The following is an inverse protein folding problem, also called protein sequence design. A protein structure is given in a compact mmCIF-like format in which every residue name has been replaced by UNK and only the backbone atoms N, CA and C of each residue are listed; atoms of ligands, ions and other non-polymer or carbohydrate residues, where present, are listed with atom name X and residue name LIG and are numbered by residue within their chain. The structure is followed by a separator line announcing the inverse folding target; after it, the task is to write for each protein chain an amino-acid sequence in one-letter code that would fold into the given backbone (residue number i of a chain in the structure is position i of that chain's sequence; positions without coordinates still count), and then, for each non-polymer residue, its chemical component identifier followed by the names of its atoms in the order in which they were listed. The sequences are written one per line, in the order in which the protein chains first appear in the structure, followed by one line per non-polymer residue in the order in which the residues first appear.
data_IF_997537466846
#
_entry.id   IF_997537466846
#
_cell.length_a   1.000
_cell.length_b   1.000
_cell.length_c   1.000
_cell.angle_alpha   90.00
_cell.angle_beta   90.00
_cell.angle_gamma   90.00
#
_symmetry.space_group_name_H-M   'P 1'
#
loop_
_entity.id
_entity.type
_entity.pdbx_description
1 polymer ?
#
# COMPACT_ATOMS: atom_id res chain seq x y z
N UNK A 1 31.38 -33.79 -1.24
CA UNK A 1 30.16 -33.77 -1.86
C UNK A 1 28.67 -33.64 -1.18
N UNK A 2 28.54 -33.85 0.23
CA UNK A 2 27.72 -33.95 1.16
C UNK A 2 27.19 -32.73 1.64
N UNK A 3 28.48 -32.08 1.65
CA UNK A 3 28.48 -30.54 2.15
C UNK A 3 27.50 -29.41 0.44
N UNK A 4 27.68 -29.52 -0.31
CA UNK A 4 27.20 -28.56 -0.93
C UNK A 4 25.49 -28.86 -1.29
N UNK A 5 25.21 -29.70 -1.26
CA UNK A 5 23.66 -30.50 -1.31
C UNK A 5 23.03 -29.86 0.03
N UNK A 6 23.42 -30.04 1.38
CA UNK A 6 22.72 -29.55 2.44
C UNK A 6 22.57 -27.70 2.32
N UNK A 7 23.68 -27.43 1.89
CA UNK A 7 23.30 -25.70 1.74
C UNK A 7 22.66 -25.58 0.68
N UNK A 8 22.34 -26.38 -0.37
CA UNK A 8 21.77 -25.42 -1.92
C UNK A 8 19.89 -25.62 -0.78
N UNK A 9 19.82 -26.75 -0.65
CA UNK A 9 18.09 -26.70 0.12
C UNK A 9 17.85 -25.89 1.26
N UNK A 10 18.73 -24.78 1.99
CA UNK A 10 18.64 -24.10 3.11
C UNK A 10 18.69 -22.97 2.69
N UNK A 11 19.47 -22.63 1.39
CA UNK A 11 19.42 -21.55 0.82
C UNK A 11 18.22 -21.41 -0.49
N UNK A 12 17.68 -21.95 -1.00
CA UNK A 12 16.36 -22.12 -1.86
C UNK A 12 15.12 -21.98 -1.00
N UNK A 13 15.47 -22.99 0.73
CA UNK A 13 14.13 -22.68 1.55
C UNK A 13 13.97 -21.10 1.72
N UNK A 14 15.58 -20.67 2.50
CA UNK A 14 15.62 -19.28 2.33
C UNK A 14 14.83 -18.38 1.58
N UNK A 15 15.03 -18.76 0.39
CA UNK A 15 14.64 -17.67 -1.20
C UNK A 15 13.42 -17.75 -1.37
N UNK A 16 12.57 -18.72 -0.56
CA UNK A 16 11.88 -19.21 -0.89
C UNK A 16 10.30 -18.36 0.31
N UNK A 17 11.11 -18.57 1.67
CA UNK A 17 10.38 -17.52 2.69
C UNK A 17 10.39 -15.89 2.34
N UNK A 18 11.62 -15.81 2.30
CA UNK A 18 12.28 -14.21 1.94
C UNK A 18 10.97 -13.16 0.62
N UNK A 19 10.73 -14.51 -0.40
CA UNK A 19 10.02 -14.25 -1.12
C UNK A 19 8.46 -13.83 -0.87
N UNK A 20 7.92 -15.00 -0.24
CA UNK A 20 6.53 -14.65 0.35
C UNK A 20 6.36 -13.53 1.33
N UNK A 21 7.66 -13.44 2.12
CA UNK A 21 7.41 -12.24 3.17
C UNK A 21 7.89 -10.80 2.58
N UNK A 22 8.30 -10.75 1.56
CA UNK A 22 8.35 -9.48 0.80
C UNK A 22 7.10 -9.24 -0.31
N UNK A 23 6.42 -10.90 -0.43
CA UNK A 23 5.09 -10.41 -1.34
C UNK A 23 3.83 -10.14 -0.29
N UNK A 24 3.61 -10.47 0.92
CA UNK A 24 2.65 -10.05 2.03
C UNK A 24 3.12 -8.63 2.22
N UNK A 25 3.90 -8.38 2.54
CA UNK A 25 4.47 -7.00 3.29
C UNK A 25 3.69 -6.06 1.78
N UNK A 26 4.23 -6.27 0.26
CA UNK A 26 3.61 -5.51 -0.81
C UNK A 26 2.19 -5.56 -1.20
N UNK A 27 1.22 -6.38 -0.70
CA UNK A 27 -0.34 -6.69 -0.45
C UNK A 27 -0.46 -6.31 1.09
N UNK A 28 0.36 -6.37 2.23
CA UNK A 28 -0.39 -5.41 3.36
C UNK A 28 -0.20 -4.08 2.89
N UNK A 29 0.76 -3.40 2.67
CA UNK A 29 0.99 -1.65 1.97
C UNK A 29 0.31 -1.30 1.23
N UNK A 30 -0.43 -2.24 0.27
CA UNK A 30 -1.12 -2.12 -0.66
C UNK A 30 -2.73 -1.69 -0.14
N UNK A 31 -3.31 -2.69 0.59
CA UNK A 31 -4.41 -3.17 1.77
C UNK A 31 -4.12 -1.65 2.68
N UNK A 32 -3.14 -1.12 3.16
CA UNK A 32 -3.03 0.34 4.00
C UNK A 32 -3.30 0.86 3.37
N UNK A 33 -2.64 1.59 1.82
CA UNK A 33 -3.10 2.64 1.12
C UNK A 33 -4.53 2.44 0.65
N UNK A 34 -4.60 1.95 -0.09
CA UNK A 34 -6.13 2.13 -1.08
C UNK A 34 -7.56 1.54 -0.16
N UNK A 35 -7.46 0.65 1.09
CA UNK A 35 -8.57 0.66 2.03
C UNK A 35 -8.67 1.33 3.29
N UNK A 36 -7.89 1.54 3.92
CA UNK A 36 -7.65 1.89 5.09
C UNK A 36 -7.61 3.14 6.09
N UNK A 37 -6.47 3.83 4.69
CA UNK A 37 -6.34 5.25 5.00
C UNK A 37 -7.64 5.76 4.56
N UNK A 38 -8.38 5.74 3.44
CA UNK A 38 -9.71 6.12 3.06
C UNK A 38 -10.08 5.85 4.49
N UNK A 39 -11.09 4.97 5.10
CA UNK A 39 -11.69 4.81 5.54
C UNK A 39 -11.32 5.03 6.87
N UNK A 40 -10.44 5.49 7.38
CA UNK A 40 -10.17 6.33 8.70
C UNK A 40 -10.67 7.77 8.63
N UNK A 41 -10.06 8.16 7.07
CA UNK A 41 -10.65 9.56 6.42
C UNK A 41 -12.03 9.65 6.56
N UNK A 42 -13.17 9.07 6.37
CA UNK A 42 -14.46 8.73 6.60
C UNK A 42 -14.92 8.69 8.23
N UNK A 43 -14.22 7.76 8.78
CA UNK A 43 -14.47 7.93 10.04
C UNK A 43 -14.20 9.28 11.00
N UNK A 44 -12.81 9.75 10.51
CA UNK A 44 -12.61 11.41 10.54
C UNK A 44 -13.73 11.83 10.20
N UNK A 45 -14.40 12.44 9.24
CA UNK A 45 -15.10 13.31 8.60
C UNK A 45 -16.76 13.23 9.37
N UNK A 46 -16.65 11.76 10.38
CA UNK A 46 -17.76 11.71 11.11
C UNK A 46 -17.93 11.84 12.25
N UNK A 47 -17.22 11.64 13.09
CA UNK A 47 -16.08 11.60 14.22
C UNK A 47 -16.76 13.04 15.52
N UNK A 48 -17.13 14.40 14.76
CA UNK A 48 -17.49 15.59 15.39
C UNK A 48 -18.46 16.35 14.24
N UNK A 49 -20.03 16.57 14.25
CA UNK A 49 -20.47 17.51 13.79
C UNK A 49 -19.86 19.24 14.30
N UNK A 50 -19.40 19.61 13.13
CA UNK A 50 -18.65 20.69 13.11
C UNK A 50 -19.63 21.90 13.28
N UNK A 51 -19.86 22.92 13.94
CA UNK A 51 -21.18 23.75 14.06
C UNK A 51 -21.08 24.39 12.70
N UNK A 52 -22.23 25.03 12.91
CA UNK A 52 -22.64 25.89 11.65
C UNK A 52 -21.98 27.37 11.29
N UNK A 53 -21.66 28.17 11.18
CA UNK A 53 -20.77 29.46 9.92
C UNK A 53 -19.39 29.19 10.76
N UNK A 54 -18.88 27.70 11.38
CA UNK A 54 -17.29 27.56 11.16
C UNK A 54 -17.07 27.62 10.15
N UNK A 55 -15.63 28.16 10.19
CA UNK A 55 -14.57 28.20 8.79
C UNK A 55 -14.32 26.91 8.51
N UNK A 56 -14.51 25.97 9.47
CA UNK A 56 -13.92 24.29 9.42
C UNK A 56 -15.34 23.32 8.46
N UNK A 57 -16.55 23.97 8.56
CA UNK A 57 -17.63 23.47 8.23
C UNK A 57 -17.55 23.25 6.92
N UNK A 58 -16.96 21.94 6.28
CA UNK A 58 -16.77 21.73 5.04
C UNK A 58 -18.45 21.48 4.40
N UNK A 59 -19.43 21.02 4.97
CA UNK A 59 -20.67 21.21 4.21
C UNK A 59 -21.14 22.45 4.09
N UNK A 60 -20.74 24.14 5.00
CA UNK A 60 -20.54 25.48 4.74
C UNK A 60 -19.50 26.40 3.26
N UNK A 61 -18.62 25.52 3.66
CA UNK A 61 -16.87 25.86 2.88
C UNK A 61 -16.67 24.67 1.99
N UNK A 62 -17.46 24.46 0.40
CA UNK A 62 -17.24 23.50 -0.77
C UNK A 62 -16.01 23.65 -0.84
N UNK A 63 -15.01 24.72 -0.45
CA UNK A 63 -13.72 24.36 -0.99
C UNK A 63 -12.67 23.76 0.04
N UNK A 64 -13.16 23.76 1.02
CA UNK A 64 -12.71 22.23 1.89
C UNK A 64 -12.52 20.35 1.58
N UNK A 65 -12.00 20.16 1.05
CA UNK A 65 -11.71 18.90 0.87
C UNK A 65 -11.75 17.96 2.36
N UNK A 66 -12.95 16.93 2.03
CA UNK A 66 -12.89 16.00 3.04
C UNK A 66 -11.59 15.28 3.13
N UNK A 67 -11.79 14.72 4.33
CA UNK A 67 -10.56 13.83 5.03
C UNK A 67 -10.85 12.05 3.38
N UNK A 68 -11.71 11.55 3.62
CA UNK A 68 -12.15 10.62 2.93
C UNK A 68 -11.90 11.53 1.19
N UNK A 69 -12.47 12.52 0.64
CA UNK A 69 -11.90 13.05 -0.69
C UNK A 69 -10.91 13.28 -0.92
N UNK A 70 -9.95 13.66 -0.02
CA UNK A 70 -8.46 14.12 -0.28
C UNK A 70 -7.84 12.62 -0.60
N UNK A 71 -8.60 11.45 -0.49
CA UNK A 71 -7.74 10.26 -0.73
C UNK A 71 -7.99 9.64 -2.14
N UNK A 72 -8.94 10.42 -2.26
CA UNK A 72 -9.96 9.79 -3.78
C UNK A 72 -9.04 10.89 -5.27
N UNK A 73 -8.36 11.80 -4.48
CA UNK A 73 -8.01 12.98 -5.33
C UNK A 73 -7.00 12.49 -5.45
N UNK A 74 -5.91 11.77 -4.19
CA UNK A 74 -4.21 11.68 -4.57
C UNK A 74 -4.59 10.19 -4.92
N UNK A 75 -5.46 9.12 -4.63
CA UNK A 75 -5.68 7.62 -4.87
C UNK A 75 -5.24 6.88 -5.79
N UNK A 76 -5.37 8.30 -7.25
CA UNK A 76 -5.11 7.73 -8.56
C UNK A 76 -3.29 7.78 -8.69
N UNK A 77 -2.83 8.45 -8.18
CA UNK A 77 -1.39 9.19 -8.02
C UNK A 77 -0.62 8.18 -7.29
N UNK A 78 -1.38 7.63 -5.99
CA UNK A 78 -0.53 6.29 -5.39
C UNK A 78 -0.91 5.28 -5.90
N UNK A 79 -1.55 5.24 -6.97
CA UNK A 79 -2.17 3.36 -7.75
C UNK A 79 -1.23 3.55 -8.53
N UNK A 80 -0.77 5.09 -9.64
CA UNK A 80 0.54 4.58 -11.13
C UNK A 80 1.63 4.50 -10.15
N UNK A 81 2.09 4.89 -8.72
CA UNK A 81 3.40 4.84 -7.91
C UNK A 81 3.34 3.24 -7.55
N UNK A 82 2.26 2.46 -7.93
CA UNK A 82 2.13 0.97 -7.10
C UNK A 82 2.96 0.62 -8.08
N UNK A 83 1.66 0.47 -9.12
CA UNK A 83 1.85 -0.15 -10.52
C UNK A 83 3.51 -0.13 -11.24
N UNK A 84 4.00 1.00 -10.81
CA UNK A 84 5.44 0.96 -11.22
C UNK A 84 6.30 0.61 -10.58
N UNK A 85 6.22 0.42 -9.73
CA UNK A 85 6.86 -0.30 -8.08
C UNK A 85 6.58 -1.72 -8.04
N UNK A 86 5.57 -2.31 -8.93
CA UNK A 86 5.04 -4.03 -8.82
C UNK A 86 6.12 -4.03 -10.13
N UNK A 87 5.52 -3.06 -11.44
CA UNK A 87 6.46 -3.62 -12.33
C UNK A 87 7.76 -4.14 -12.46
N UNK A 88 8.55 -2.92 -11.58
CA UNK A 88 10.01 -2.37 -11.06
C UNK A 88 10.73 -4.56 -10.92
N UNK A 89 9.69 -4.77 -9.77
CA UNK A 89 9.82 -5.96 -8.88
C UNK A 89 10.03 -7.05 -9.61
N UNK A 90 8.84 -7.04 -10.73
CA UNK A 90 8.90 -8.10 -11.84
C UNK A 90 9.97 -8.44 -12.54
N UNK A 91 10.33 -7.09 -12.96
CA UNK A 91 11.80 -7.06 -14.00
C UNK A 91 12.42 -7.67 -12.91
N UNK A 92 12.67 -6.67 -11.49
CA UNK A 92 14.02 -7.60 -10.96
C UNK A 92 13.82 -8.93 -10.66
N UNK A 93 12.82 -9.89 -10.86
CA UNK A 93 12.54 -11.05 -10.47
C UNK A 93 13.18 -11.97 -11.93
N UNK A 94 12.52 -11.76 -12.70
CA UNK A 94 12.39 -12.18 -14.44
C UNK A 94 14.21 -12.13 -14.35
N UNK A 95 15.34 -10.67 -14.00
CA UNK A 95 16.46 -10.69 -14.36
C UNK A 95 17.67 -11.46 -13.25
N UNK A 96 16.51 -11.98 -11.87
CA UNK A 96 17.66 -12.68 -11.50
C UNK A 96 16.94 -14.37 -11.28
N UNK A 97 16.31 -14.69 -12.47
CA UNK A 97 16.35 -15.92 -12.64
C UNK A 97 15.10 -16.58 -11.64
N UNK A 98 14.42 -15.74 -10.73
CA UNK A 98 13.68 -16.40 -9.57
C UNK A 98 12.43 -16.58 -9.95
N UNK A 99 11.71 -16.69 -11.46
CA UNK A 99 10.62 -17.15 -12.17
C UNK A 99 11.02 -17.52 -13.56
#
# INVERSE_FOLDING_TARGET
MKHTFLTNDKAESSVGLSAILALIGAVAVAVIYFAIIPMIGSMIDDTAAVPSGSAWNATENSGLPTGAGLWDDVGGMISIAFVIAAVAIVMYMLRAGLM
#
